data_IF_469405784681
#
_entry.id   IF_469405784681
#
_cell.length_a   1.000
_cell.length_b   1.000
_cell.length_c   1.000
_cell.angle_alpha   90.00
_cell.angle_beta   90.00
_cell.angle_gamma   90.00
#
_symmetry.space_group_name_H-M   'P 1'
#
loop_
_entity.id
_entity.type
_entity.pdbx_description
1 polymer ?
#
# COMPACT_ATOMS: atom_id res chain seq x y z
N UNK A 1 -16.55 -3.94 -4.34
CA UNK A 1 -16.18 -2.68 -3.51
C UNK A 1 -17.24 -1.49 -3.43
N UNK A 2 -17.83 -1.15 -4.90
CA UNK A 2 -18.74 -0.30 -5.06
C UNK A 2 -20.12 -0.48 -4.50
N UNK A 3 -20.66 -2.35 -4.37
CA UNK A 3 -21.81 -2.57 -4.42
C UNK A 3 -21.87 -2.21 -2.40
N UNK A 4 -20.84 -2.89 -1.89
CA UNK A 4 -20.70 -2.64 -0.40
C UNK A 4 -21.09 -1.09 -0.02
N UNK A 5 -20.07 0.18 -0.86
CA UNK A 5 -20.21 1.37 -0.40
C UNK A 5 -21.30 1.73 -0.39
N UNK A 6 -22.37 1.45 -1.44
CA UNK A 6 -23.65 2.24 -1.47
C UNK A 6 -24.84 1.27 -0.64
N UNK A 7 -24.09 0.49 0.05
CA UNK A 7 -25.19 0.36 1.68
C UNK A 7 -24.81 0.97 2.80
N UNK A 8 -23.36 1.87 2.90
CA UNK A 8 -23.42 2.10 3.75
C UNK A 8 -23.93 3.24 4.34
N UNK A 9 -24.72 3.29 5.35
CA UNK A 9 -24.97 4.59 5.82
C UNK A 9 -24.33 6.24 5.89
N UNK A 10 -25.42 6.99 5.94
CA UNK A 10 -24.71 8.27 5.35
C UNK A 10 -24.00 8.72 6.08
N UNK A 11 -24.23 8.44 8.07
CA UNK A 11 -23.35 9.04 8.74
C UNK A 11 -22.04 8.04 8.71
N UNK A 12 -22.13 7.06 8.40
CA UNK A 12 -20.50 6.47 8.73
C UNK A 12 -20.01 6.88 7.63
N UNK A 13 -20.29 7.12 5.97
CA UNK A 13 -19.91 7.46 5.07
C UNK A 13 -19.00 8.57 5.40
N UNK A 14 -19.82 9.75 6.36
CA UNK A 14 -19.34 11.19 6.74
C UNK A 14 -18.22 10.96 7.64
N UNK A 15 -18.39 10.08 8.20
CA UNK A 15 -17.31 9.84 9.44
C UNK A 15 -15.94 9.48 8.82
N UNK A 16 -16.37 8.43 8.07
CA UNK A 16 -15.22 8.26 7.04
C UNK A 16 -14.17 9.26 6.52
N UNK A 17 -14.77 10.24 6.16
CA UNK A 17 -14.16 11.06 4.80
C UNK A 17 -13.60 11.70 6.10
N UNK A 18 -14.24 12.24 7.07
CA UNK A 18 -13.94 13.38 8.08
C UNK A 18 -12.59 12.85 8.55
N UNK A 19 -12.37 11.37 9.13
CA UNK A 19 -11.23 10.42 9.15
C UNK A 19 -10.01 10.67 8.22
N UNK A 20 -10.38 10.34 7.09
CA UNK A 20 -9.69 9.88 6.33
C UNK A 20 -9.32 10.39 4.64
N UNK A 21 -10.13 11.47 4.67
CA UNK A 21 -9.97 12.63 3.46
C UNK A 21 -8.59 12.61 3.15
N UNK A 22 -7.85 12.89 3.56
CA UNK A 22 -6.16 12.65 3.55
C UNK A 22 -5.45 11.72 3.21
N UNK A 23 -6.02 10.48 3.54
CA UNK A 23 -5.37 9.15 3.44
C UNK A 23 -5.99 9.00 1.93
N UNK A 24 -7.16 9.34 1.38
CA UNK A 24 -7.83 9.27 -0.24
C UNK A 24 -7.49 10.36 -0.77
N UNK A 25 -6.58 11.59 -0.52
CA UNK A 25 -6.18 12.83 -1.19
C UNK A 25 -7.55 13.35 -1.86
N UNK A 26 -8.56 13.34 -1.23
CA UNK A 26 -10.08 13.13 -1.80
C UNK A 26 -9.95 15.07 -2.66
N UNK A 27 -9.19 16.15 -1.98
CA UNK A 27 -9.14 17.01 -2.78
C UNK A 27 -8.40 16.80 -3.87
N UNK A 28 -7.04 15.98 -4.20
CA UNK A 28 -6.58 16.03 -5.56
C UNK A 28 -6.86 15.19 -6.24
N UNK A 29 -7.41 13.98 -6.20
CA UNK A 29 -8.68 12.86 -6.71
C UNK A 29 -9.72 14.03 -7.06
N UNK A 30 -9.97 15.08 -7.05
CA UNK A 30 -11.46 16.00 -7.52
C UNK A 30 -11.18 15.94 -8.99
N UNK A 31 -9.76 15.79 -9.50
CA UNK A 31 -9.59 15.69 -11.34
C UNK A 31 -10.41 14.88 -11.99
N UNK A 32 -10.98 13.59 -11.18
CA UNK A 32 -11.56 13.19 -11.81
C UNK A 32 -12.91 13.19 -12.08
N UNK A 33 -13.52 13.74 -11.69
CA UNK A 33 -14.72 14.76 -12.09
C UNK A 33 -14.57 15.53 -12.92
N UNK A 34 -14.96 15.56 -14.37
CA UNK A 34 -14.92 15.84 -15.67
C UNK A 34 -15.42 16.83 -15.60
N UNK A 35 -17.25 17.26 -15.35
CA UNK A 35 -17.72 18.26 -15.27
C UNK A 35 -17.26 19.68 -13.90
N UNK A 36 -16.89 20.72 -14.91
CA UNK A 36 -16.41 21.61 -13.68
C UNK A 36 -17.21 22.10 -12.94
N UNK A 37 -19.01 22.15 -13.31
CA UNK A 37 -19.40 22.63 -12.35
C UNK A 37 -19.77 21.47 -11.04
N UNK A 38 -19.64 20.32 -11.41
CA UNK A 38 -19.72 19.36 -10.48
C UNK A 38 -18.91 19.00 -9.44
N UNK A 39 -17.81 19.42 -10.16
CA UNK A 39 -16.48 19.16 -9.12
C UNK A 39 -15.83 20.46 -8.47
N UNK A 40 -16.57 21.53 -8.82
CA UNK A 40 -16.64 22.86 -7.84
C UNK A 40 -17.97 22.59 -6.66
N UNK A 41 -18.78 21.95 -7.01
CA UNK A 41 -20.03 21.61 -5.71
C UNK A 41 -19.63 20.41 -4.92
N UNK A 42 -18.72 19.77 -5.53
CA UNK A 42 -17.92 18.47 -4.66
C UNK A 42 -17.10 19.21 -4.07
N UNK A 43 -16.08 20.01 -4.12
CA UNK A 43 -14.99 20.64 -3.67
C UNK A 43 -15.67 21.74 -2.68
N UNK A 44 -16.90 22.23 -2.68
CA UNK A 44 -17.71 23.26 -1.60
C UNK A 44 -18.31 22.22 -0.65
N UNK A 45 -18.71 20.97 -1.05
CA UNK A 45 -19.31 20.36 -0.17
C UNK A 45 -18.24 19.74 0.72
N UNK A 46 -17.24 19.01 0.12
CA UNK A 46 -16.12 18.35 0.59
C UNK A 46 -15.05 20.02 1.97
N UNK A 47 -15.15 21.00 1.06
CA UNK A 47 -15.18 22.06 2.27
C UNK A 47 -15.75 22.14 3.77
N UNK A 48 -17.07 22.30 3.53
CA UNK A 48 -18.29 22.70 4.70
C UNK A 48 -17.74 21.26 5.12
N UNK A 49 -17.67 19.68 5.10
CA UNK A 49 -17.55 18.99 5.83
C UNK A 49 -16.48 18.47 6.55
N UNK A 50 -14.94 19.15 5.82
CA UNK A 50 -13.32 19.01 6.95
C UNK A 50 -13.35 20.57 7.08
N UNK A 51 -13.41 21.35 6.67
CA UNK A 51 -13.33 23.23 7.08
C UNK A 51 -14.01 23.64 8.22
N UNK A 52 -15.57 23.18 7.78
CA UNK A 52 -16.20 24.17 8.58
C UNK A 52 -17.07 22.97 9.48
N UNK A 53 -16.65 21.58 9.32
CA UNK A 53 -17.22 20.58 10.13
C UNK A 53 -18.73 20.41 10.45
N UNK A 54 -19.44 21.16 9.32
CA UNK A 54 -20.93 20.85 8.85
C UNK A 54 -21.36 19.39 8.57
N UNK A 55 -22.27 19.47 8.98
CA UNK A 55 -23.02 17.79 8.82
C UNK A 55 -23.96 17.80 7.56
N UNK A 56 -23.43 18.19 6.57
CA UNK A 56 -24.05 18.72 5.18
C UNK A 56 -24.59 17.49 4.46
N UNK A 57 -25.82 17.05 4.30
CA UNK A 57 -25.91 15.66 3.29
C UNK A 57 -25.32 15.69 1.94
N UNK A 58 -25.01 14.55 1.37
CA UNK A 58 -23.90 14.31 0.42
C UNK A 58 -25.48 14.68 -0.71
N UNK A 59 -25.48 15.81 -1.39
CA UNK A 59 -25.87 15.40 -3.21
C UNK A 59 -25.41 14.18 -3.73
N UNK A 60 -26.93 13.35 -4.01
CA UNK A 60 -26.76 12.21 -4.94
C UNK A 60 -26.13 12.05 -5.65
N UNK A 61 -25.46 13.03 -6.95
CA UNK A 61 -24.34 13.39 -7.92
C UNK A 61 -22.96 12.99 -7.06
N UNK A 62 -22.74 13.85 -6.09
CA UNK A 62 -21.79 14.30 -5.60
C UNK A 62 -21.29 12.87 -4.93
N UNK A 63 -22.30 11.85 -4.11
CA UNK A 63 -22.06 10.64 -3.78
C UNK A 63 -21.73 9.62 -4.76
N UNK A 64 -21.80 9.59 -5.70
CA UNK A 64 -21.36 8.78 -7.00
C UNK A 64 -20.18 9.39 -7.06
N UNK A 65 -19.69 10.25 -7.51
CA UNK A 65 -18.57 10.71 -8.01
C UNK A 65 -17.52 9.71 -6.33
N UNK A 66 -17.27 10.66 -5.37
CA UNK A 66 -17.35 9.91 -4.12
C UNK A 66 -17.08 8.46 -3.61
N UNK A 67 -18.29 7.58 -4.15
CA UNK A 67 -17.99 6.43 -4.13
C UNK A 67 -17.19 5.89 -5.50
N UNK A 68 -17.32 6.41 -5.95
CA UNK A 68 -16.35 6.43 -7.49
C UNK A 68 -14.82 6.41 -7.39
N UNK A 69 -14.34 7.50 -6.95
CA UNK A 69 -12.97 8.16 -6.20
C UNK A 69 -12.47 6.87 -5.00
N UNK A 70 -13.50 6.79 -4.10
CA UNK A 70 -12.57 6.05 -2.99
C UNK A 70 -12.35 4.67 -3.23
N UNK A 71 -13.55 3.88 -4.80
CA UNK A 71 -12.66 2.65 -4.76
C UNK A 71 -11.83 2.79 -5.84
N UNK A 72 -11.48 3.89 -6.42
CA UNK A 72 -10.07 4.04 -7.50
C UNK A 72 -9.21 4.14 -6.62
N UNK A 73 -8.70 5.13 -6.00
CA UNK A 73 -7.63 5.07 -4.69
C UNK A 73 -7.64 3.58 -3.81
N UNK A 74 -8.81 3.17 -2.89
CA UNK A 74 -8.62 1.45 -2.55
C UNK A 74 -7.66 0.87 -3.88
N UNK A 75 -8.35 0.53 -4.78
CA UNK A 75 -7.81 -0.32 -6.00
C UNK A 75 -6.41 0.07 -6.28
N UNK A 76 -5.88 1.45 -6.34
CA UNK A 76 -4.90 2.01 -6.96
C UNK A 76 -3.54 1.57 -5.50
N UNK A 77 -4.07 1.76 -3.97
CA UNK A 77 -3.16 1.27 -3.04
C UNK A 77 -3.27 -0.21 -3.32
N UNK A 78 -4.33 -1.04 -3.22
CA UNK A 78 -4.20 -2.68 -3.36
C UNK A 78 -3.33 -2.71 -4.52
N UNK A 79 -3.21 -2.54 -5.76
CA UNK A 79 -2.42 -2.63 -6.71
C UNK A 79 -0.95 -2.45 -6.24
N UNK A 80 -0.84 -1.13 -5.69
CA UNK A 80 0.80 -0.58 -5.29
C UNK A 80 1.31 -1.44 -4.61
N UNK A 81 0.60 -2.06 -3.53
CA UNK A 81 0.98 -2.81 -2.13
C UNK A 81 1.47 -4.34 -3.11
N UNK A 82 0.46 -4.68 -3.82
CA UNK A 82 0.87 -6.30 -4.19
C UNK A 82 2.09 -6.12 -5.09
N UNK A 83 2.56 -4.57 -5.97
CA UNK A 83 3.83 -4.88 -6.35
C UNK A 83 4.84 -4.72 -5.49
N UNK A 84 4.59 -3.92 -4.78
CA UNK A 84 5.95 -3.93 -3.61
C UNK A 84 6.13 -5.22 -3.03
N UNK A 85 4.74 -6.04 -2.67
CA UNK A 85 5.37 -7.17 -2.01
C UNK A 85 5.50 -8.59 -3.03
N UNK A 86 5.17 -8.59 -4.38
CA UNK A 86 5.18 -9.58 -4.91
C UNK A 86 5.90 -9.55 -6.45
N UNK A 87 5.77 -8.30 -6.79
CA UNK A 87 6.45 -7.85 -8.29
C UNK A 87 7.68 -7.17 -8.56
N UNK A 88 8.01 -5.78 -7.40
CA UNK A 88 8.58 -5.08 -7.63
C UNK A 88 9.99 -4.85 -7.91
N UNK A 89 11.16 -4.96 -8.69
CA UNK A 89 12.31 -4.62 -8.64
C UNK A 89 12.95 -4.62 -6.89
N UNK A 90 12.25 -3.57 -7.22
CA UNK A 90 12.96 -3.00 -5.50
C UNK A 90 12.18 -3.67 -4.39
N UNK A 91 11.09 -4.76 -4.52
CA UNK A 91 10.75 -5.32 -3.23
C UNK A 91 12.22 -6.35 -2.86
N UNK A 92 13.07 -6.18 -3.76
CA UNK A 92 14.43 -7.43 -3.75
C UNK A 92 15.23 -6.60 -3.79
N UNK A 93 16.00 -5.69 -3.30
CA UNK A 93 17.16 -4.41 -3.63
C UNK A 93 18.56 -5.30 -3.03
N UNK A 94 18.90 -5.31 -4.20
CA UNK A 94 20.61 -5.79 -3.84
C UNK A 94 21.94 -5.61 -3.09
N UNK A 95 21.97 -5.96 -2.05
CA UNK A 95 22.97 -5.09 -1.16
C UNK A 95 24.09 -5.48 -2.15
N UNK A 96 24.73 -4.70 -2.60
CA UNK A 96 26.37 -4.49 -3.45
C UNK A 96 27.46 -4.97 -3.17
N UNK A 97 27.28 -5.42 -1.41
CA UNK A 97 28.58 -5.75 -0.66
C UNK A 97 28.35 -7.31 -0.55
N UNK A 98 27.14 -7.61 -0.41
CA UNK A 98 26.77 -9.43 -0.16
C UNK A 98 26.55 -9.60 -1.29
N UNK A 99 26.02 -9.21 -2.95
CA UNK A 99 24.83 -10.18 -3.07
C UNK A 99 23.13 -10.50 -2.84
N UNK A 100 23.53 -10.33 -1.59
CA UNK A 100 22.04 -10.51 -0.78
C UNK A 100 20.95 -9.92 -1.50
N UNK A 101 19.46 -10.02 -1.96
CA UNK A 101 18.48 -9.24 -2.23
C UNK A 101 18.20 -9.12 -0.78
N UNK A 102 17.78 -8.21 -0.87
CA UNK A 102 16.76 -7.50 0.34
C UNK A 102 15.59 -6.79 0.37
N UNK A 103 14.54 -7.39 0.83
CA UNK A 103 13.08 -7.29 1.14
C UNK A 103 12.52 -5.97 1.56
N UNK A 104 11.47 -6.10 1.28
CA UNK A 104 11.06 -4.22 1.69
C UNK A 104 9.53 -5.07 2.60
N UNK A 105 9.40 -4.84 3.90
CA UNK A 105 8.10 -5.03 4.96
C UNK A 105 7.04 -3.92 4.32
N UNK A 106 6.02 -4.93 3.66
CA UNK A 106 4.77 -3.98 3.55
C UNK A 106 3.49 -4.12 4.17
N UNK A 107 2.85 -2.79 5.29
CA UNK A 107 2.07 -2.87 6.32
C UNK A 107 1.03 -2.11 6.23
N UNK A 108 -0.48 -2.36 6.19
CA UNK A 108 -1.60 -1.81 5.44
C UNK A 108 -2.11 -0.83 6.62
N UNK A 109 -1.60 -0.98 7.81
CA UNK A 109 -2.19 0.14 9.15
C UNK A 109 -0.77 0.36 9.87
N UNK A 110 -1.01 1.87 10.59
CA UNK A 110 -0.16 2.54 11.58
C UNK A 110 0.21 1.66 12.41
N UNK A 111 -0.69 1.00 13.00
CA UNK A 111 -0.80 -0.27 14.63
C UNK A 111 0.27 -1.43 14.33
N UNK A 112 0.14 -1.46 12.72
CA UNK A 112 0.81 -2.87 12.19
C UNK A 112 2.35 -2.21 11.88
N UNK A 113 2.47 -1.69 11.33
CA UNK A 113 3.79 -0.88 11.15
C UNK A 113 4.26 -0.66 12.58
N UNK A 114 3.59 -0.01 13.45
CA UNK A 114 4.19 0.16 14.83
C UNK A 114 4.81 -1.20 15.72
N UNK A 115 3.71 -2.04 15.11
CA UNK A 115 4.46 -3.86 15.83
C UNK A 115 5.30 -4.45 15.17
N UNK A 116 5.30 -3.69 13.80
CA UNK A 116 6.35 -4.57 13.07
C UNK A 116 8.08 -3.84 13.05
N UNK A 117 7.88 -2.22 13.91
CA UNK A 117 9.11 -1.81 13.89
C UNK A 117 9.07 -2.72 15.09
N UNK A 118 8.49 -2.52 16.33
CA UNK A 118 8.99 -3.00 17.92
C UNK A 118 9.27 -3.94 17.40
N UNK A 119 8.73 -5.22 16.97
CA UNK A 119 9.52 -6.93 16.97
C UNK A 119 10.87 -6.47 15.80
N UNK A 120 10.77 -5.84 14.81
CA UNK A 120 12.24 -5.63 14.40
C UNK A 120 13.32 -5.25 15.47
N UNK A 121 13.00 -4.17 16.05
CA UNK A 121 13.98 -3.75 17.33
C UNK A 121 14.20 -4.47 18.51
N UNK A 122 13.46 -5.30 18.66
CA UNK A 122 13.46 -6.39 19.98
C UNK A 122 14.12 -7.31 19.15
N UNK A 123 14.25 -7.61 18.20
CA UNK A 123 14.77 -9.19 17.44
C UNK A 123 13.96 -10.22 17.34
N UNK A 124 12.27 -9.89 17.27
CA UNK A 124 11.08 -10.56 17.30
C UNK A 124 10.41 -11.13 15.87
N UNK A 125 10.88 -10.92 14.86
CA UNK A 125 10.04 -10.73 13.83
C UNK A 125 9.95 -12.47 13.40
N UNK A 126 8.51 -12.88 13.26
CA UNK A 126 7.81 -13.99 13.27
C UNK A 126 8.59 -14.31 11.45
N UNK A 127 9.36 -15.04 10.96
CA UNK A 127 9.75 -15.61 9.85
C UNK A 127 9.80 -16.71 9.59
N UNK A 128 9.17 -17.28 8.28
CA UNK A 128 9.43 -18.10 8.01
C UNK A 128 10.52 -18.44 6.48
N UNK A 129 10.76 -19.93 6.50
CA UNK A 129 11.61 -20.18 4.53
C UNK A 129 10.30 -20.82 3.86
N UNK A 130 10.56 -19.99 2.81
CA UNK A 130 9.68 -20.30 1.66
C UNK A 130 10.72 -21.23 0.17
N UNK A 131 10.57 -22.33 0.42
CA UNK A 131 10.82 -22.67 -1.30
C UNK A 131 10.46 -22.74 -2.09
N UNK A 132 10.69 -21.70 -3.46
CA UNK A 132 10.14 -22.07 -4.46
C UNK A 132 10.87 -22.73 -5.60
N UNK A 133 10.33 -22.92 -7.13
CA UNK A 133 11.29 -24.04 -8.06
C UNK A 133 12.91 -23.69 -8.24
N UNK A 134 12.82 -21.98 -8.41
CA UNK A 134 13.99 -21.21 -8.48
C UNK A 134 14.65 -20.65 -7.23
N UNK A 135 14.04 -20.10 -5.99
CA UNK A 135 14.42 -19.56 -5.00
C UNK A 135 14.20 -19.81 -3.69
N UNK A 136 14.88 -19.65 -3.00
CA UNK A 136 14.18 -19.55 -1.36
C UNK A 136 14.25 -18.17 -0.68
N UNK A 137 13.38 -17.74 0.11
CA UNK A 137 12.92 -16.64 0.29
C UNK A 137 12.48 -16.57 1.85
N UNK A 138 13.27 -15.50 2.47
CA UNK A 138 13.06 -15.61 3.99
C UNK A 138 11.52 -14.66 4.15
N UNK A 139 10.35 -14.82 4.92
CA UNK A 139 9.38 -14.28 4.40
C UNK A 139 9.32 -13.83 6.50
N UNK A 140 8.48 -12.58 6.40
CA UNK A 140 8.02 -12.15 7.77
C UNK A 140 6.62 -12.67 7.55
N UNK A 141 5.81 -13.07 8.70
CA UNK A 141 4.51 -13.73 8.77
C UNK A 141 3.67 -12.98 8.69
N UNK A 142 3.15 -11.88 9.78
CA UNK A 142 2.79 -11.04 9.69
C UNK A 142 2.18 -10.08 8.53
N UNK A 143 3.08 -9.60 8.01
CA UNK A 143 2.69 -8.95 6.51
C UNK A 143 3.20 -9.98 5.69
N UNK A 144 3.05 -10.89 5.14
CA UNK A 144 3.33 -11.77 4.41
C UNK A 144 5.04 -11.40 2.96
N UNK A 145 5.47 -10.36 3.36
CA UNK A 145 6.48 -9.78 2.96
C UNK A 145 7.83 -10.58 2.72
N UNK A 146 8.62 -11.05 2.05
CA UNK A 146 9.68 -11.45 1.42
C UNK A 146 10.66 -10.92 1.83
N UNK A 147 11.49 -10.86 3.13
CA UNK A 147 12.74 -9.91 3.73
C UNK A 147 14.21 -10.30 2.52
N UNK A 148 14.37 -11.97 2.29
CA UNK A 148 15.27 -12.02 1.70
C UNK A 148 14.95 -13.14 0.75
N UNK A 149 15.84 -13.11 -0.24
CA UNK A 149 15.60 -13.82 -0.95
C UNK A 149 17.32 -14.28 -1.79
N UNK A 150 17.11 -16.00 -2.15
CA UNK A 150 18.59 -16.65 -2.03
C UNK A 150 18.21 -17.23 -3.74
N UNK A 151 18.70 -17.30 -4.74
CA UNK A 151 18.36 -17.56 -6.25
C UNK A 151 18.65 -18.83 -6.20
N UNK A 152 18.46 -19.45 -6.43
CA UNK A 152 18.77 -21.20 -6.78
C UNK A 152 19.01 -21.31 -8.60
N UNK A 153 18.53 -20.22 -9.13
CA UNK A 153 19.08 -19.95 -10.70
C UNK A 153 20.49 -20.25 -10.83
N UNK A 154 21.15 -21.11 -11.40
CA UNK A 154 22.71 -21.59 -11.30
C UNK A 154 23.46 -20.32 -12.22
N UNK A 155 22.71 -19.57 -13.52
CA UNK A 155 23.29 -18.80 -13.76
C UNK A 155 23.12 -17.12 -13.36
N UNK A 156 22.24 -17.15 -12.28
CA UNK A 156 21.93 -16.03 -11.43
C UNK A 156 23.10 -15.85 -10.17
N UNK A 157 23.29 -17.51 -9.95
CA UNK A 157 24.26 -17.70 -8.66
C UNK A 157 25.73 -17.31 -9.19
N UNK A 158 25.94 -18.22 -10.39
CA UNK A 158 27.24 -18.06 -10.77
C UNK A 158 27.24 -16.66 -11.04
N UNK A 159 26.92 -16.07 -11.75
CA UNK A 159 27.06 -13.88 -12.57
C UNK A 159 27.10 -13.60 -11.00
N UNK A 160 26.79 -13.47 -9.54
CA UNK A 160 26.62 -13.05 -8.70
C UNK A 160 27.75 -13.40 -7.94
N UNK A 161 28.29 -14.59 -7.56
CA UNK A 161 30.15 -15.54 -7.48
C UNK A 161 30.98 -14.80 -7.82
N UNK A 162 30.69 -14.48 -8.99
CA UNK A 162 31.74 -13.65 -9.84
C UNK A 162 31.83 -12.46 -9.73
N UNK A 163 31.09 -11.94 -9.23
CA UNK A 163 30.79 -10.66 -8.93
C UNK A 163 30.84 -9.97 -7.29
N UNK A 164 30.92 -10.83 -6.73
CA UNK A 164 30.65 -10.30 -5.26
C UNK A 164 32.06 -11.30 -4.02
N UNK A 165 32.76 -12.21 -5.10
CA UNK A 165 33.68 -13.18 -4.59
C UNK A 165 34.96 -12.66 -3.65
N UNK A 166 35.19 -11.54 -4.27
CA UNK A 166 35.92 -10.28 -3.43
C UNK A 166 35.86 -9.90 -2.07
N UNK A 167 34.90 -9.99 -1.75
CA UNK A 167 33.74 -9.32 -0.18
C UNK A 167 34.23 -10.43 0.92
N UNK A 168 34.14 -11.42 0.64
CA UNK A 168 33.93 -12.88 1.51
C UNK A 168 35.34 -12.94 2.39
N UNK A 169 36.22 -12.49 2.27
CA UNK A 169 37.80 -12.94 2.13
C UNK A 169 37.95 -12.06 3.97
#
# INVERSE_FOLDING_TARGET
LLHRLKKVPERDLHMAIKQHWADFDLYGEAHRITDEDERAQYRQWLDQQIKQQLEVLCPTGIREHLHGLLVAVALRFERRARVFREIHPLAVQVILSSGVLNGILVVRSVDQCADILRSLIENKLSTTLEQDSQNIRLVEETTGSTIRVISRHQLLRNAFETFYKEYNQ
#
